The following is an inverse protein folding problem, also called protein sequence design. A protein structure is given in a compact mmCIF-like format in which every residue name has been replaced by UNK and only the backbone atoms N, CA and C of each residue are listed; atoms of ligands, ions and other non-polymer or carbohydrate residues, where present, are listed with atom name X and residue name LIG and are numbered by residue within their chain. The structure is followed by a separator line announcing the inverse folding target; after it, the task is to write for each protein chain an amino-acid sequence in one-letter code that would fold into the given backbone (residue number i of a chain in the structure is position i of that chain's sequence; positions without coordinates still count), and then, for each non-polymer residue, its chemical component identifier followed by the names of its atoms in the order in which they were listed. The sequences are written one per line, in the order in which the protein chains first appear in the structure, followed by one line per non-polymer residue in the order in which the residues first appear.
data_IF_415136877224
#
_entry.id   IF_415136877224
#
_cell.length_a   1.000
_cell.length_b   1.000
_cell.length_c   1.000
_cell.angle_alpha   90.00
_cell.angle_beta   90.00
_cell.angle_gamma   90.00
#
_symmetry.space_group_name_H-M   'P 1'
#
loop_
_entity.id
_entity.type
_entity.pdbx_description
1 polymer ?
#
# COMPACT_ATOMS: atom_id res chain seq x y z
N UNK A 1 3.36 -20.87 21.97
CA UNK A 1 2.55 -19.83 21.10
C UNK A 1 2.93 -18.97 20.02
N UNK A 2 1.83 -18.55 18.81
CA UNK A 2 2.20 -18.33 17.70
C UNK A 2 3.25 -16.54 17.87
N UNK A 3 3.28 -15.82 17.02
CA UNK A 3 3.51 -14.81 16.81
C UNK A 3 2.08 -13.47 16.47
N UNK A 4 2.16 -12.62 17.00
CA UNK A 4 1.30 -11.68 16.64
C UNK A 4 1.10 -11.81 14.88
N UNK A 5 0.20 -10.95 14.52
CA UNK A 5 -0.04 -10.61 13.47
C UNK A 5 0.89 -9.72 12.93
N UNK A 6 1.37 -9.00 13.31
CA UNK A 6 2.18 -7.93 13.26
C UNK A 6 3.47 -8.25 12.91
N UNK A 7 3.86 -9.17 14.18
CA UNK A 7 5.03 -10.12 14.24
C UNK A 7 5.10 -10.81 13.01
N UNK A 8 4.38 -11.43 12.50
CA UNK A 8 4.71 -12.57 11.55
C UNK A 8 4.62 -11.93 10.08
N UNK A 9 4.27 -10.64 10.28
CA UNK A 9 4.16 -9.99 9.04
C UNK A 9 5.59 -9.37 8.82
N UNK A 10 6.02 -8.68 9.69
CA UNK A 10 7.36 -8.19 10.01
C UNK A 10 8.33 -9.00 9.85
N UNK A 11 7.97 -10.53 10.45
CA UNK A 11 9.16 -11.57 10.15
C UNK A 11 9.03 -12.02 8.36
N UNK A 12 7.86 -12.09 7.59
CA UNK A 12 8.22 -11.97 6.19
C UNK A 12 8.69 -11.46 5.41
N UNK A 13 8.50 -9.79 5.88
CA UNK A 13 9.35 -9.02 5.18
C UNK A 13 10.62 -8.65 5.37
N UNK A 14 10.77 -9.11 6.58
CA UNK A 14 12.32 -9.59 6.96
C UNK A 14 12.96 -10.54 6.31
N UNK A 15 12.39 -12.14 5.81
CA UNK A 15 12.74 -12.98 5.02
C UNK A 15 12.93 -12.77 3.49
N UNK A 16 11.73 -11.18 3.31
CA UNK A 16 11.79 -11.32 2.01
C UNK A 16 13.58 -10.30 1.52
N UNK A 17 13.70 -9.38 2.41
CA UNK A 17 14.97 -8.54 2.30
C UNK A 17 16.36 -9.23 2.51
N UNK A 18 16.04 -10.60 3.18
CA UNK A 18 17.54 -11.55 3.07
C UNK A 18 17.38 -12.12 1.39
N UNK A 19 16.78 -11.66 0.50
CA UNK A 19 17.08 -12.13 -1.07
C UNK A 19 17.14 -11.76 -1.23
N UNK A 20 17.79 -10.23 -1.09
CA UNK A 20 18.20 -8.74 -1.40
C UNK A 20 17.19 -8.63 -3.09
N UNK A 21 16.01 -8.71 -2.47
CA UNK A 21 15.62 -7.77 -3.80
C UNK A 21 15.61 -6.47 -4.60
N UNK A 22 15.62 -6.36 -6.13
CA UNK A 22 15.48 -4.76 -6.05
C UNK A 22 13.91 -4.40 -5.82
N UNK A 23 12.79 -5.43 -6.28
CA UNK A 23 11.23 -4.67 -5.94
C UNK A 23 10.82 -5.56 -5.00
N UNK A 24 10.15 -5.46 -3.69
CA UNK A 24 9.54 -5.92 -2.52
C UNK A 24 7.90 -5.63 -3.02
N UNK A 25 7.03 -6.70 -3.73
CA UNK A 25 5.52 -6.33 -3.68
C UNK A 25 5.03 -7.31 -2.49
N UNK A 26 4.22 -6.17 -1.90
CA UNK A 26 3.19 -6.52 -0.70
C UNK A 26 2.04 -6.61 -0.93
N UNK A 27 0.77 -7.30 -0.79
CA UNK A 27 0.04 -7.15 -1.19
C UNK A 27 -1.17 -7.15 0.35
N UNK A 28 -1.85 -6.78 0.27
CA UNK A 28 -3.09 -6.22 1.67
C UNK A 28 -2.02 -6.47 2.84
N UNK A 29 -0.71 -5.61 3.44
CA UNK A 29 -0.09 -5.76 4.52
C UNK A 29 -0.40 -6.24 5.65
N UNK A 30 -1.39 -4.87 5.66
CA UNK A 30 -1.84 -5.09 6.94
C UNK A 30 -3.24 -4.98 7.14
N UNK A 31 -4.13 -5.65 6.20
CA UNK A 31 -5.40 -6.08 6.58
C UNK A 31 -5.93 -7.08 7.45
N UNK A 32 -5.14 -7.79 8.28
CA UNK A 32 -5.84 -8.60 9.34
C UNK A 32 -5.11 -7.59 10.35
N UNK A 33 -4.56 -6.72 10.58
CA UNK A 33 -3.72 -6.34 12.08
C UNK A 33 -4.50 -5.13 12.25
N UNK A 34 -4.08 -5.13 13.86
CA UNK A 34 -5.07 -4.13 14.88
C UNK A 34 -3.99 -2.70 14.19
N UNK A 35 -4.82 -1.42 14.79
CA UNK A 35 -3.97 -0.05 14.46
C UNK A 35 -2.39 0.03 15.06
N UNK A 36 -2.37 -0.90 16.24
CA UNK A 36 -0.76 -0.61 16.79
C UNK A 36 0.58 -1.31 15.61
N UNK A 37 -0.05 -2.42 15.27
CA UNK A 37 0.54 -3.78 14.65
C UNK A 37 0.77 -2.96 13.02
N UNK A 38 -0.83 -2.07 12.56
CA UNK A 38 -0.47 -1.60 11.38
C UNK A 38 0.27 -0.50 11.21
N UNK A 39 0.59 0.26 12.51
CA UNK A 39 2.06 1.49 12.50
C UNK A 39 3.57 0.94 12.48
N UNK A 40 3.55 -0.04 13.16
CA UNK A 40 4.88 -0.78 12.89
C UNK A 40 4.85 -1.13 11.52
N UNK A 41 4.60 -2.04 10.96
CA UNK A 41 4.76 -2.07 9.82
C UNK A 41 4.80 -1.19 8.77
N UNK A 42 4.00 0.03 8.87
CA UNK A 42 3.94 1.00 7.74
C UNK A 42 4.95 1.88 8.36
N UNK A 43 5.71 1.68 9.18
CA UNK A 43 6.80 2.69 9.67
C UNK A 43 8.32 1.85 9.07
N UNK A 44 7.84 0.32 9.30
CA UNK A 44 9.00 -0.30 8.86
C UNK A 44 9.11 -0.25 7.10
N UNK A 45 7.83 -0.10 6.73
CA UNK A 45 7.94 0.65 4.89
C UNK A 45 8.59 1.30 4.56
N UNK A 46 8.38 2.27 5.63
CA UNK A 46 8.80 3.73 5.57
C UNK A 46 10.46 3.46 5.65
N UNK A 47 10.92 2.96 6.52
CA UNK A 47 12.48 3.23 6.57
C UNK A 47 13.02 1.84 5.13
N UNK A 48 12.08 0.96 4.82
CA UNK A 48 12.54 0.07 3.83
C UNK A 48 12.33 1.08 2.51
N UNK A 49 11.58 1.67 2.20
CA UNK A 49 11.55 2.39 0.55
C UNK A 49 12.87 2.95 0.50
N UNK A 50 14.40 3.71 0.99
CA UNK A 50 14.89 4.56 1.16
C UNK A 50 15.76 3.55 0.36
N UNK A 51 15.86 2.17 0.75
CA UNK A 51 16.64 1.16 -0.16
C UNK A 51 16.06 0.07 -1.28
N UNK A 52 15.04 0.19 -1.09
CA UNK A 52 13.85 -0.74 -2.16
C UNK A 52 12.92 0.01 -2.39
N UNK A 53 12.04 -0.57 -3.74
CA UNK A 53 11.15 -0.06 -4.26
C UNK A 53 9.97 -1.04 -3.69
N UNK A 54 9.26 -0.72 -3.03
CA UNK A 54 8.14 -1.00 -2.42
C UNK A 54 6.84 -1.08 -3.17
N UNK A 55 6.15 -1.78 -3.86
CA UNK A 55 4.55 -1.63 -4.74
C UNK A 55 3.99 -2.71 -3.45
N UNK A 56 2.66 -1.95 -3.64
CA UNK A 56 1.88 -2.84 -1.96
C UNK A 56 -0.07 -2.48 -2.94
N UNK A 57 -0.25 -3.39 -2.72
CA UNK A 57 -1.83 -3.90 -3.41
C UNK A 57 -2.55 -3.82 -2.25
N UNK A 58 -3.37 -2.94 -2.29
CA UNK A 58 -4.76 -2.50 -0.93
C UNK A 58 -5.67 -1.97 -1.77
N UNK A 59 -6.95 -2.34 -0.98
CA UNK A 59 -8.26 -2.08 -0.56
C UNK A 59 -8.49 -0.42 0.07
N UNK A 60 -7.47 -0.19 0.98
CA UNK A 60 -7.32 0.57 1.81
C UNK A 60 -6.88 1.93 1.37
N UNK A 61 -7.95 2.95 0.73
CA UNK A 61 -7.44 4.17 0.37
C UNK A 61 -7.00 4.79 1.60
N UNK A 62 -7.16 5.16 2.58
CA UNK A 62 -6.55 5.82 3.37
C UNK A 62 -5.27 5.55 3.65
N UNK A 63 -4.75 4.16 3.69
CA UNK A 63 -3.25 3.47 3.55
C UNK A 63 -3.26 3.82 2.10
N UNK A 64 -2.99 3.77 0.96
CA UNK A 64 -2.67 4.62 -0.04
C UNK A 64 -2.13 5.77 -0.12
N UNK A 65 -3.23 6.82 0.46
CA UNK A 65 -3.02 7.83 0.70
C UNK A 65 -1.63 8.53 1.49
N UNK A 66 -1.58 7.82 2.80
CA UNK A 66 -0.93 7.82 3.68
C UNK A 66 0.64 7.77 3.75
N UNK A 67 0.63 6.46 2.89
CA UNK A 67 2.21 5.55 2.68
C UNK A 67 2.99 5.80 1.14
N UNK A 68 1.94 6.25 0.28
CA UNK A 68 2.87 5.96 -1.05
C UNK A 68 3.16 7.31 -1.38
N UNK A 69 4.10 7.34 -2.78
CA UNK A 69 4.38 8.54 -3.03
C UNK A 69 3.98 8.30 -4.66
N UNK A 70 3.62 7.08 -5.05
CA UNK A 70 2.68 6.96 -6.34
C UNK A 70 1.67 6.59 -6.08
N UNK A 71 0.05 6.59 -6.61
CA UNK A 71 -0.69 5.48 -6.51
C UNK A 71 -1.20 5.13 -7.81
N UNK A 72 -1.21 3.67 -8.49
CA UNK A 72 -2.02 3.46 -9.53
C UNK A 72 -3.36 2.96 -9.04
N UNK A 73 -4.76 3.72 -9.60
CA UNK A 73 -5.86 3.01 -9.95
C UNK A 73 -6.25 2.24 -10.75
N UNK A 74 -6.84 1.12 -10.07
CA UNK A 74 -7.23 -0.50 -11.20
C UNK A 74 -8.99 -0.32 -10.71
N UNK A 75 -9.25 -0.57 -11.71
CA UNK A 75 -10.93 -1.24 -12.30
C UNK A 75 -10.71 -1.75 -12.52
N UNK A 76 -11.81 -3.73 -12.10
CA UNK A 76 -11.89 -4.59 -12.81
C UNK A 76 -10.59 -4.69 -14.29
N UNK A 77 -10.04 -4.94 -13.39
CA UNK A 77 -8.00 -5.31 -14.42
C UNK A 77 -7.48 -4.38 -14.94
N UNK A 78 -8.02 -3.11 -15.36
CA UNK A 78 -7.57 -2.10 -16.22
C UNK A 78 -7.17 -0.97 -15.43
N UNK A 79 -5.56 -0.72 -15.79
CA UNK A 79 -5.04 0.11 -15.36
C UNK A 79 -5.88 1.78 -15.80
N UNK A 80 -6.54 2.33 -14.75
CA UNK A 80 -7.09 4.01 -14.82
C UNK A 80 -6.30 4.81 -15.11
N UNK A 81 -5.66 5.19 -13.71
CA UNK A 81 -4.88 6.11 -13.52
C UNK A 81 -3.85 6.18 -12.73
N UNK A 82 -2.24 6.37 -13.18
CA UNK A 82 -1.08 6.30 -12.33
C UNK A 82 -0.54 8.18 -12.47
N UNK A 83 -0.16 8.69 -10.74
CA UNK A 83 0.14 9.73 -10.92
C UNK A 83 0.89 9.81 -9.47
N UNK A 84 1.53 11.25 -8.88
CA UNK A 84 2.14 10.93 -7.78
C UNK A 84 0.34 11.38 -7.04
N UNK A 85 0.68 10.31 -5.46
CA UNK A 85 -0.25 10.16 -4.97
C UNK A 85 -1.27 11.18 -4.72
N UNK A 86 -0.44 12.68 -4.23
CA UNK A 86 -1.37 13.85 -3.91
C UNK A 86 -1.78 14.19 -4.99
N UNK A 87 -1.95 13.89 -6.59
CA UNK A 87 -2.93 14.10 -7.37
C UNK A 87 -3.79 12.92 -7.53
N UNK A 88 -3.83 11.90 -7.52
CA UNK A 88 -4.83 10.83 -7.01
C UNK A 88 -5.88 11.35 -6.42
N UNK A 89 -5.67 11.88 -5.05
CA UNK A 89 -6.34 12.13 -4.34
C UNK A 89 -6.80 13.10 -4.32
N UNK A 90 -6.39 14.24 -4.48
CA UNK A 90 -6.92 15.91 -4.96
C UNK A 90 -7.26 16.13 -5.91
N UNK A 91 -6.65 15.42 -7.16
CA UNK A 91 -7.44 16.15 -8.29
C UNK A 91 -6.94 15.27 -9.17
N UNK A 92 -7.68 14.14 -9.35
CA UNK A 92 -7.43 12.81 -10.21
C UNK A 92 -7.85 13.53 -11.90
N UNK A 93 -7.26 12.62 -12.06
CA UNK A 93 -7.75 12.87 -14.23
C UNK A 93 -9.37 12.34 -14.77
N UNK A 94 -9.19 11.44 -14.36
CA UNK A 94 -10.37 10.21 -14.56
C UNK A 94 -11.25 10.54 -13.69
N UNK A 95 -12.75 11.01 -14.11
CA UNK A 95 -13.91 10.65 -13.68
C UNK A 95 -14.28 9.55 -12.76
N UNK A 96 -13.69 7.99 -12.86
CA UNK A 96 -13.68 6.80 -12.18
C UNK A 96 -12.99 7.13 -11.28
N UNK A 97 -11.52 7.39 -10.79
CA UNK A 97 -11.19 7.76 -10.08
C UNK A 97 -11.46 8.28 -9.34
N UNK A 98 -12.05 9.75 -9.51
CA UNK A 98 -13.10 10.79 -8.62
C UNK A 98 -13.86 9.80 -7.99
N UNK A 99 -15.06 9.42 -9.17
CA UNK A 99 -15.71 8.79 -7.99
C UNK A 99 -15.78 7.61 -7.13
N UNK A 100 -14.49 6.73 -7.29
CA UNK A 100 -13.58 5.89 -6.62
C UNK A 100 -13.74 6.37 -4.84
N UNK A 101 -12.85 7.28 -5.21
CA UNK A 101 -12.26 7.89 -3.97
C UNK A 101 -13.60 8.98 -3.06
N UNK A 102 -14.65 9.65 -3.96
CA UNK A 102 -15.78 10.29 -3.21
C UNK A 102 -16.82 9.39 -3.27
N UNK A 103 -16.60 7.98 -3.11
CA UNK A 103 -17.54 6.71 -3.29
C UNK A 103 -19.15 7.15 -4.30
N UNK A 104 -18.67 8.16 -4.76
CA UNK A 104 -19.77 8.24 -6.02
C UNK A 104 -20.11 7.30 -7.59
N UNK A 105 -19.51 6.25 -6.69
CA UNK A 105 -20.14 4.80 -7.76
C UNK A 105 -21.07 4.25 -7.20
N UNK A 106 -22.35 3.65 -8.10
CA UNK A 106 -23.09 2.98 -8.52
C UNK A 106 -24.12 3.50 -9.37
#
# INVERSE_FOLDING_TARGET
MGLSGGQQQRLCIARAIAMEPEVILMYEPTSALDPIATQKVEELMEQLKEKYTIVIVTHSMQQAARISDKTAFFLMGELIEFDDTDKIFTNPKDKRTEDYITGRFG
#
